data_IF_708789742440
#
_entry.id   IF_708789742440
#
_cell.length_a   1.000
_cell.length_b   1.000
_cell.length_c   1.000
_cell.angle_alpha   90.00
_cell.angle_beta   90.00
_cell.angle_gamma   90.00
#
_symmetry.space_group_name_H-M   'P 1'
#
loop_
_entity.id
_entity.type
_entity.pdbx_description
1 polymer ?
#
# COMPACT_ATOMS: atom_id res chain seq x y z
N UNK A 1 17.84 -27.37 -6.30
CA UNK A 1 17.00 -27.39 -5.05
C UNK A 1 15.85 -26.58 -4.97
N UNK A 2 14.88 -27.00 -4.76
CA UNK A 2 13.42 -26.27 -5.18
C UNK A 2 13.37 -25.28 -4.00
N UNK A 3 13.73 -24.10 -3.55
CA UNK A 3 13.23 -22.81 -2.81
C UNK A 3 11.68 -22.53 -2.80
N UNK A 4 11.05 -23.83 -2.45
CA UNK A 4 9.35 -23.55 -2.00
C UNK A 4 9.70 -22.21 -1.84
N UNK A 5 8.77 -21.08 -2.33
CA UNK A 5 8.62 -19.43 -1.77
C UNK A 5 7.72 -19.81 -0.68
N UNK A 6 8.14 -19.32 0.98
CA UNK A 6 7.39 -19.90 1.58
C UNK A 6 6.31 -19.39 2.37
N UNK A 7 5.56 -18.03 1.09
CA UNK A 7 5.06 -17.09 1.38
C UNK A 7 4.07 -17.17 0.91
N UNK A 8 3.26 -17.60 0.56
CA UNK A 8 2.29 -17.68 -0.52
C UNK A 8 0.73 -18.03 0.01
N UNK A 9 0.03 -16.60 -0.27
CA UNK A 9 -1.35 -17.41 0.13
C UNK A 9 -2.34 -18.84 -0.44
N UNK A 10 -1.37 -18.82 -1.60
CA UNK A 10 -1.85 -20.34 -2.32
C UNK A 10 -2.06 -21.72 -1.48
N UNK A 11 -3.51 -22.11 -1.31
CA UNK A 11 -3.57 -23.16 -0.29
C UNK A 11 -3.08 -24.54 -0.63
N UNK A 12 -3.09 -24.85 -2.47
CA UNK A 12 -2.75 -25.97 -2.75
C UNK A 12 -1.68 -25.57 -3.60
N UNK A 13 -0.64 -26.94 -3.69
CA UNK A 13 0.43 -27.05 -3.79
C UNK A 13 0.76 -26.32 -5.90
N UNK A 14 -0.26 -26.92 -6.25
CA UNK A 14 -0.56 -26.50 -7.90
C UNK A 14 -0.56 -24.53 -7.68
N UNK A 15 -1.39 -24.28 -6.58
CA UNK A 15 -1.52 -22.37 -6.62
C UNK A 15 0.04 -22.52 -7.05
N UNK A 16 0.56 -22.51 -5.79
CA UNK A 16 1.88 -22.35 -4.69
C UNK A 16 2.95 -22.39 -6.09
N UNK A 17 2.94 -23.51 -6.92
CA UNK A 17 3.45 -23.66 -8.28
C UNK A 17 3.54 -22.53 -9.23
N UNK A 18 2.22 -22.42 -10.04
CA UNK A 18 1.66 -21.26 -10.48
C UNK A 18 2.31 -19.94 -9.93
N UNK A 19 2.42 -19.41 -8.87
CA UNK A 19 2.89 -17.62 -8.39
C UNK A 19 3.86 -18.12 -9.03
N UNK A 20 4.72 -19.09 -8.09
CA UNK A 20 6.19 -19.37 -8.58
C UNK A 20 6.62 -18.94 -9.50
N UNK A 21 6.42 -19.87 -10.52
CA UNK A 21 6.62 -19.67 -11.83
C UNK A 21 6.15 -18.18 -12.92
N UNK A 22 5.31 -18.12 -12.65
CA UNK A 22 4.73 -16.67 -13.22
C UNK A 22 5.60 -15.26 -12.76
N UNK A 23 6.54 -15.51 -11.23
CA UNK A 23 7.68 -14.85 -10.63
C UNK A 23 8.93 -14.84 -11.39
N UNK A 24 9.61 -16.11 -11.56
CA UNK A 24 9.99 -16.63 -12.41
C UNK A 24 10.11 -15.86 -14.04
N UNK A 25 8.92 -16.23 -14.83
CA UNK A 25 8.69 -15.88 -15.82
C UNK A 25 8.89 -13.70 -15.71
N UNK A 26 8.51 -13.45 -14.61
CA UNK A 26 8.38 -11.97 -14.99
C UNK A 26 9.88 -11.47 -14.72
N UNK A 27 10.68 -12.38 -13.60
CA UNK A 27 11.93 -12.47 -13.24
C UNK A 27 13.13 -12.17 -14.70
N UNK A 28 12.61 -12.65 -15.27
CA UNK A 28 13.48 -13.66 -16.47
C UNK A 28 13.29 -12.24 -17.48
N UNK A 29 12.16 -11.80 -17.19
CA UNK A 29 11.50 -10.84 -18.90
C UNK A 29 11.71 -9.15 -18.48
N UNK A 30 12.08 -8.82 -16.61
CA UNK A 30 11.92 -7.70 -16.86
C UNK A 30 12.90 -6.62 -16.75
N UNK A 31 13.61 -7.03 -17.06
CA UNK A 31 15.11 -6.21 -17.81
C UNK A 31 15.57 -5.92 -16.58
N UNK A 32 17.12 -4.91 -17.01
CA UNK A 32 17.17 -4.30 -15.09
C UNK A 32 16.96 -3.63 -14.68
N UNK A 33 17.12 -3.33 -13.33
CA UNK A 33 16.42 -2.29 -12.43
C UNK A 33 17.43 -1.52 -10.92
N UNK A 34 17.24 -0.58 -10.56
CA UNK A 34 17.79 -0.38 -9.49
C UNK A 34 17.16 -0.61 -7.91
N UNK A 35 16.29 -1.45 -8.07
CA UNK A 35 15.70 -1.82 -6.62
C UNK A 35 16.14 -2.43 -5.96
N UNK A 36 16.59 -2.97 -4.58
CA UNK A 36 17.32 -3.58 -3.81
C UNK A 36 16.06 -5.10 -3.42
N UNK A 37 17.18 -5.84 -2.57
CA UNK A 37 16.42 -7.07 -2.44
C UNK A 37 14.87 -7.06 -1.52
N UNK A 38 15.20 -5.74 -0.85
CA UNK A 38 13.71 -5.68 0.24
C UNK A 38 12.71 -4.60 -0.46
N UNK A 39 13.20 -4.22 -1.90
CA UNK A 39 11.90 -3.66 -2.58
C UNK A 39 11.16 -4.45 -4.15
N UNK A 40 12.56 -5.19 -4.60
CA UNK A 40 12.30 -5.93 -5.58
C UNK A 40 10.93 -7.01 -5.86
N UNK A 41 10.79 -7.41 -4.35
CA UNK A 41 9.06 -8.46 -4.01
C UNK A 41 8.30 -7.84 -3.75
N UNK A 42 8.36 -6.04 -3.79
CA UNK A 42 6.79 -5.47 -3.95
C UNK A 42 6.62 -4.89 -5.39
N UNK A 43 7.42 -4.57 -6.24
CA UNK A 43 7.61 -3.92 -7.70
C UNK A 43 7.13 -5.52 -8.37
N UNK A 44 7.56 -7.07 -8.44
CA UNK A 44 7.60 -7.55 -8.82
C UNK A 44 5.90 -8.16 -8.51
N UNK A 45 5.85 -7.66 -7.18
CA UNK A 45 4.07 -8.68 -7.31
C UNK A 45 2.89 -7.62 -8.01
N UNK A 46 3.88 -6.09 -8.12
CA UNK A 46 2.83 -5.13 -9.03
C UNK A 46 2.43 -5.46 -10.14
N UNK A 47 3.49 -6.09 -10.73
CA UNK A 47 3.89 -6.63 -12.25
C UNK A 47 2.96 -7.68 -12.32
N UNK A 48 3.27 -8.59 -11.57
CA UNK A 48 2.21 -9.98 -11.29
C UNK A 48 1.02 -9.37 -11.48
N UNK A 49 0.23 -8.12 -10.83
CA UNK A 49 -1.07 -8.13 -10.17
C UNK A 49 -1.64 -7.83 -11.55
N UNK A 50 -0.74 -7.40 -12.08
CA UNK A 50 -1.47 -6.53 -13.94
C UNK A 50 -1.15 -6.59 -14.80
N UNK A 51 0.14 -7.72 -14.94
CA UNK A 51 0.71 -8.18 -16.15
C UNK A 51 1.57 -7.01 -17.05
N UNK A 52 2.05 -5.67 -16.33
CA UNK A 52 2.35 -4.45 -16.34
C UNK A 52 3.64 -4.16 -16.11
N UNK A 53 4.63 -4.41 -16.82
CA UNK A 53 6.44 -4.31 -16.87
C UNK A 53 6.88 -2.81 -16.48
N UNK A 54 5.95 -1.23 -16.84
CA UNK A 54 6.25 -0.13 -16.86
C UNK A 54 6.24 -0.29 -15.25
N UNK A 55 5.41 -0.87 -14.76
CA UNK A 55 5.95 -0.43 -12.55
C UNK A 55 7.29 -0.74 -12.33
N UNK A 56 8.34 -1.38 -13.49
CA UNK A 56 9.42 -1.55 -13.47
C UNK A 56 10.11 0.07 -13.57
N UNK A 57 10.64 0.74 -12.99
CA UNK A 57 11.28 2.49 -13.34
C UNK A 57 10.14 3.10 -13.03
N UNK A 58 8.67 2.83 -12.42
CA UNK A 58 7.93 3.63 -12.42
C UNK A 58 7.69 3.84 -10.53
N UNK A 59 7.65 2.79 -9.65
CA UNK A 59 7.99 2.80 -8.23
C UNK A 59 8.97 2.97 -7.95
N UNK A 60 8.39 3.89 -7.04
CA UNK A 60 9.22 5.20 -6.62
C UNK A 60 8.89 4.85 -4.27
N UNK A 61 10.36 4.86 -3.97
CA UNK A 61 10.47 4.62 -2.59
C UNK A 61 10.98 5.68 -1.45
N UNK A 62 10.06 5.85 -0.54
CA UNK A 62 11.48 6.50 0.94
C UNK A 62 12.60 5.94 1.62
N UNK A 63 13.55 5.82 1.06
CA UNK A 63 14.41 5.43 1.89
C UNK A 63 13.96 4.61 2.58
N UNK A 64 12.83 4.53 4.07
CA UNK A 64 12.69 3.82 5.04
C UNK A 64 11.36 3.12 5.06
N UNK A 65 11.07 3.25 3.59
CA UNK A 65 9.28 2.49 3.36
C UNK A 65 9.08 1.28 3.86
N UNK A 66 10.10 0.36 2.65
CA UNK A 66 10.06 -1.17 2.79
C UNK A 66 10.30 -1.60 4.67
N UNK A 67 11.76 -1.19 5.54
CA UNK A 67 11.60 -0.96 6.87
C UNK A 67 10.41 -0.68 7.71
N UNK A 68 9.85 0.36 7.40
CA UNK A 68 8.83 0.89 8.04
C UNK A 68 7.71 0.07 8.22
N UNK A 69 7.70 -0.28 6.85
CA UNK A 69 6.02 -1.04 6.98
C UNK A 69 6.34 -2.67 7.63
N UNK A 70 7.27 -3.22 7.42
CA UNK A 70 7.50 -4.58 8.33
C UNK A 70 7.58 -4.47 9.27
N UNK A 71 7.86 -2.93 10.23
CA UNK A 71 8.39 -3.38 11.38
C UNK A 71 6.39 -2.68 12.35
N UNK A 72 5.98 -2.03 11.10
CA UNK A 72 5.06 -1.60 11.28
C UNK A 72 3.97 -2.99 11.41
N UNK A 73 4.10 -3.58 10.71
CA UNK A 73 3.25 -4.93 10.80
C UNK A 73 3.79 -5.93 12.17
N UNK A 74 5.22 -5.85 12.17
CA UNK A 74 5.33 -7.33 13.08
C UNK A 74 5.54 -6.29 14.44
N UNK A 75 4.82 -5.07 15.22
CA UNK A 75 4.66 -4.34 16.02
C UNK A 75 3.28 -4.85 16.45
N UNK A 76 2.08 -5.81 15.48
CA UNK A 76 0.99 -6.05 15.65
C UNK A 76 0.22 -5.58 16.02
N UNK A 77 -1.40 -5.47 15.88
CA UNK A 77 -2.04 -4.23 16.17
C UNK A 77 -2.42 -2.62 15.34
N UNK A 78 -1.58 -3.11 13.98
CA UNK A 78 -1.61 -1.52 13.06
C UNK A 78 -2.95 -1.60 12.45
N UNK A 79 -3.46 -0.39 12.67
CA UNK A 79 -4.40 0.09 11.78
C UNK A 79 -4.02 -0.02 10.08
N UNK A 80 -4.76 -0.18 9.54
CA UNK A 80 -4.87 -0.34 7.55
C UNK A 80 -5.88 0.66 7.12
N UNK A 81 -5.50 2.07 7.29
CA UNK A 81 -6.90 2.82 6.48
C UNK A 81 -6.64 3.19 5.18
N UNK A 82 -7.62 3.19 4.44
CA UNK A 82 -7.82 3.03 3.11
C UNK A 82 -8.93 3.85 2.39
N UNK A 83 -8.48 4.38 1.37
CA UNK A 83 -9.32 5.83 0.84
C UNK A 83 -10.82 4.64 0.03
N UNK A 84 -10.29 3.28 -0.68
CA UNK A 84 -11.63 2.80 -0.78
C UNK A 84 -11.80 1.52 -0.47
N UNK A 85 -13.40 1.09 -0.44
CA UNK A 85 -13.39 -0.74 0.04
C UNK A 85 -12.70 -1.61 -0.48
N UNK A 86 -12.26 -1.61 -2.05
CA UNK A 86 -11.62 -2.72 -2.68
C UNK A 86 -10.52 -2.58 -2.14
N UNK A 87 -9.88 -2.10 -1.26
CA UNK A 87 -8.50 -2.41 -0.92
C UNK A 87 -8.79 -3.12 0.51
N UNK A 88 -9.87 -2.98 1.32
CA UNK A 88 -9.94 -3.72 2.85
C UNK A 88 -10.09 -4.97 1.92
N UNK A 89 -11.54 -4.85 0.96
CA UNK A 89 -11.90 -5.93 0.94
C UNK A 89 -10.51 -7.17 -0.29
N UNK A 90 -9.78 -6.41 -0.83
CA UNK A 90 -8.56 -7.04 -1.77
C UNK A 90 -7.30 -8.35 -0.54
N UNK A 91 -7.62 -7.13 0.90
CA UNK A 91 -6.73 -7.86 1.67
C UNK A 91 -6.90 -9.44 2.50
N UNK A 92 -5.97 -10.09 2.75
CA UNK A 92 -5.82 -11.42 3.23
C UNK A 92 -6.10 -11.48 4.86
N UNK A 93 -7.50 -11.78 5.17
CA UNK A 93 -8.07 -11.70 6.44
C UNK A 93 -7.42 -12.22 7.63
N UNK A 94 -6.99 -13.74 6.72
CA UNK A 94 -6.42 -14.47 7.90
C UNK A 94 -4.61 -13.91 7.95
N UNK A 95 -4.22 -12.94 7.24
CA UNK A 95 -2.89 -12.54 7.06
C UNK A 95 -2.68 -11.24 8.29
N UNK A 96 -3.90 -10.80 8.13
CA UNK A 96 -4.11 -9.44 9.00
C UNK A 96 -4.27 -9.94 10.59
N UNK A 97 -5.05 -10.88 10.58
CA UNK A 97 -5.06 -11.85 11.42
C UNK A 97 -4.24 -11.75 12.32
N UNK A 98 -3.45 -12.60 11.61
CA UNK A 98 -1.70 -13.04 12.30
C UNK A 98 -1.07 -12.14 12.57
N UNK A 99 -1.22 -10.77 12.48
CA UNK A 99 -0.46 -9.40 12.67
C UNK A 99 -1.69 -8.91 13.76
N UNK A 100 -3.09 -9.27 13.96
CA UNK A 100 -3.75 -8.39 14.49
C UNK A 100 -4.08 -6.97 14.35
N UNK A 101 -3.82 -6.91 12.76
CA UNK A 101 -4.09 -5.27 12.20
C UNK A 101 -5.75 -6.06 11.64
N UNK A 102 -5.90 -4.47 11.93
CA UNK A 102 -7.38 -3.98 11.15
C UNK A 102 -7.68 -3.00 9.84
N UNK A 103 -8.86 -3.50 9.35
CA UNK A 103 -8.43 -2.59 8.10
C UNK A 103 -10.00 -1.15 8.32
N UNK A 104 -9.87 -0.13 8.28
CA UNK A 104 -10.64 0.98 7.74
C UNK A 104 -10.60 1.75 6.68
N UNK A 105 -12.38 1.82 6.47
CA UNK A 105 -12.45 2.92 5.24
C UNK A 105 -13.52 3.81 5.88
N UNK A 106 -13.73 5.14 5.42
CA UNK A 106 -14.61 5.71 6.45
C UNK A 106 -15.22 6.23 4.73
N UNK A 107 -15.44 6.04 3.45
CA UNK A 107 -15.35 6.74 2.30
C UNK A 107 -17.18 6.70 1.69
N UNK A 108 -17.82 5.89 2.53
CA UNK A 108 -19.41 5.52 2.39
C UNK A 108 -20.22 5.82 3.90
N UNK A 109 -19.62 6.53 4.51
CA UNK A 109 -19.97 6.68 5.84
C UNK A 109 -21.20 8.37 5.81
N UNK A 110 -22.11 8.20 6.41
CA UNK A 110 -23.54 9.02 6.15
C UNK A 110 -22.98 10.55 6.55
N UNK A 111 -22.19 10.55 7.42
CA UNK A 111 -21.63 11.81 8.34
C UNK A 111 -20.64 12.38 6.90
N UNK A 112 -19.14 11.64 6.92
CA UNK A 112 -18.64 12.16 5.78
C UNK A 112 -19.19 11.92 4.53
N UNK A 113 -20.61 12.31 4.00
CA UNK A 113 -21.06 12.45 2.69
C UNK A 113 -21.50 13.78 2.50
N UNK A 114 -22.43 13.59 4.25
CA UNK A 114 -23.13 15.23 4.44
C UNK A 114 -21.93 16.25 4.40
N UNK A 115 -20.83 16.30 5.23
CA UNK A 115 -19.75 17.01 4.90
C UNK A 115 -19.29 17.63 3.95
N UNK A 116 -19.00 16.54 3.41
CA UNK A 116 -18.32 16.50 1.81
C UNK A 116 -18.84 17.35 0.70
N UNK A 117 -20.62 17.32 0.90
CA UNK A 117 -21.58 18.06 0.31
C UNK A 117 -21.40 19.58 0.94
N UNK A 118 -22.20 19.54 2.30
CA UNK A 118 -21.68 21.00 3.15
C UNK A 118 -20.27 21.90 2.93
N UNK A 119 -19.42 21.16 2.69
CA UNK A 119 -17.98 22.04 2.32
C UNK A 119 -17.72 22.06 0.88
N UNK A 120 -18.19 21.48 -0.14
CA UNK A 120 -17.97 21.27 -1.36
C UNK A 120 -16.69 20.87 -1.67
N UNK A 121 -16.23 19.91 -0.88
CA UNK A 121 -15.25 18.72 -1.10
C UNK A 121 -15.40 17.53 -1.75
N UNK A 122 -14.37 16.07 -1.84
CA UNK A 122 -14.63 15.31 -2.30
C UNK A 122 -14.81 14.36 -0.56
N UNK A 123 -15.90 13.26 -0.88
CA UNK A 123 -15.82 12.22 0.01
C UNK A 123 -14.61 11.93 0.82
N UNK A 124 -13.40 11.48 -0.32
CA UNK A 124 -12.08 10.71 -0.06
C UNK A 124 -11.39 11.95 1.28
N UNK A 125 -11.52 13.38 0.80
CA UNK A 125 -10.98 14.43 1.79
C UNK A 125 -11.37 13.62 3.26
N UNK A 126 -12.68 13.89 3.30
CA UNK A 126 -13.24 14.04 4.50
C UNK A 126 -13.11 12.67 5.16
N UNK A 127 -13.37 11.18 4.34
CA UNK A 127 -12.81 10.02 5.17
C UNK A 127 -11.64 10.26 5.61
N UNK A 128 -10.36 10.87 5.22
CA UNK A 128 -9.40 11.21 5.22
C UNK A 128 -9.11 12.47 6.98
N UNK A 129 -10.03 13.16 6.62
CA UNK A 129 -9.98 13.69 8.34
C UNK A 129 -10.62 13.44 8.84
N UNK A 130 -11.82 12.22 9.26
CA UNK A 130 -12.42 11.35 9.69
C UNK A 130 -11.45 10.65 10.63
N UNK A 131 -10.50 10.00 9.35
CA UNK A 131 -9.88 8.77 10.34
C UNK A 131 -8.47 9.90 11.06
N UNK A 132 -8.33 10.71 10.59
CA UNK A 132 -7.15 11.58 11.39
C UNK A 132 -8.47 12.04 13.03
N UNK A 133 -9.36 12.31 13.06
CA UNK A 133 -9.92 13.02 14.24
C UNK A 133 -10.40 11.40 15.00
N UNK A 134 -10.20 10.61 14.76
CA UNK A 134 -10.52 9.28 15.04
C UNK A 134 -8.97 8.30 16.03
N UNK A 135 -7.82 9.60 15.45
CA UNK A 135 -6.65 8.78 15.81
C UNK A 135 -6.01 7.49 14.85
N UNK A 136 -6.53 7.18 13.56
CA UNK A 136 -6.37 6.03 13.12
C UNK A 136 -5.38 6.62 12.00
N UNK A 137 -4.64 7.30 11.75
CA UNK A 137 -3.76 7.70 11.09
C UNK A 137 -2.52 7.75 11.45
N UNK A 138 -2.28 7.91 12.79
CA UNK A 138 -1.20 7.63 13.46
C UNK A 138 -0.45 6.07 13.93
N UNK A 139 0.45 5.98 13.44
CA UNK A 139 1.18 4.55 12.71
C UNK A 139 0.82 4.15 11.97
N UNK A 140 -0.15 4.11 11.53
CA UNK A 140 -1.09 3.67 10.53
C UNK A 140 -0.65 2.80 9.04
N UNK A 141 -0.87 2.29 8.67
CA UNK A 141 -0.80 1.57 7.07
C UNK A 141 -1.54 2.49 6.45
N UNK A 142 -1.15 3.48 5.64
CA UNK A 142 -2.63 4.19 4.93
C UNK A 142 -2.07 3.76 3.23
N UNK A 143 -3.11 3.32 2.89
CA UNK A 143 -3.64 2.98 1.58
C UNK A 143 -4.48 4.07 0.63
N UNK A 144 -3.63 4.70 -0.53
CA UNK A 144 -4.53 5.37 -1.33
C UNK A 144 -4.46 4.48 -2.98
N UNK A 145 -5.50 4.28 -3.09
CA UNK A 145 -5.09 3.53 -4.50
C UNK A 145 -6.05 4.32 -6.06
N UNK A 146 -7.20 4.93 -5.06
CA UNK A 146 -8.24 5.76 -6.31
C UNK A 146 -8.39 6.84 -6.27
N UNK A 147 -8.06 7.63 -5.21
CA UNK A 147 -8.43 8.95 -5.05
C UNK A 147 -7.21 10.05 -4.84
N UNK A 148 -6.54 10.86 -6.25
CA UNK A 148 -6.11 11.89 -5.63
C UNK A 148 -5.70 12.64 -4.86
N UNK A 149 -7.30 13.21 -4.78
CA UNK A 149 -7.43 14.34 -3.21
C UNK A 149 -7.16 13.26 -1.90
N UNK A 150 -7.73 12.49 -1.57
CA UNK A 150 -7.41 11.77 -0.46
C UNK A 150 -5.46 11.67 -0.30
N UNK A 151 -4.43 11.72 -1.37
CA UNK A 151 -3.35 11.41 -0.96
C UNK A 151 -3.08 12.85 -0.71
N UNK A 152 -3.29 13.90 -1.72
CA UNK A 152 -3.53 15.37 -1.50
C UNK A 152 -3.71 15.67 0.56
N UNK A 153 -4.73 15.59 0.72
CA UNK A 153 -5.06 15.76 2.14
C UNK A 153 -4.93 15.55 2.90
N UNK A 154 -4.19 13.90 2.39
CA UNK A 154 -3.19 13.20 3.66
C UNK A 154 -1.85 13.93 3.97
N UNK A 155 -1.01 14.34 3.10
CA UNK A 155 -0.17 15.55 3.11
C UNK A 155 -0.05 16.44 3.72
N UNK A 156 -1.22 17.36 3.51
CA UNK A 156 -1.95 18.56 4.17
C UNK A 156 -2.08 17.73 5.77
N UNK A 157 -2.24 16.76 6.17
CA UNK A 157 -2.92 16.75 7.78
C UNK A 157 -1.53 16.23 8.29
N UNK A 158 -0.65 15.47 7.17
CA UNK A 158 0.89 15.35 7.73
C UNK A 158 1.79 16.43 8.38
N UNK A 159 1.33 17.37 7.32
CA UNK A 159 2.34 18.49 7.63
C UNK A 159 1.81 20.10 8.52
N UNK A 160 0.50 19.83 8.28
CA UNK A 160 -0.62 21.06 9.29
C UNK A 160 -0.89 20.51 10.66
N UNK A 161 -1.22 19.47 10.75
CA UNK A 161 -1.67 18.88 11.48
C UNK A 161 -0.98 18.08 12.55
N UNK A 162 -0.05 16.97 12.38
CA UNK A 162 0.81 16.34 12.72
C UNK A 162 0.74 14.78 12.84
N UNK A 163 -0.16 14.84 11.52
CA UNK A 163 -0.28 12.91 11.21
C UNK A 163 0.58 12.28 11.32
N UNK A 164 0.80 11.15 11.86
CA UNK A 164 2.12 10.37 11.95
C UNK A 164 1.64 9.24 11.30
N UNK A 165 1.87 8.92 9.86
CA UNK A 165 1.76 7.24 9.07
C UNK A 165 2.68 6.71 9.63
N UNK A 166 2.73 4.96 9.70
CA UNK A 166 4.11 4.38 9.87
C UNK A 166 4.38 4.78 8.09
N UNK A 167 3.69 3.83 7.28
CA UNK A 167 3.65 3.82 6.26
C UNK A 167 2.73 4.74 5.52
N UNK A 168 2.81 5.61 4.20
CA UNK A 168 1.57 5.53 3.11
C UNK A 168 1.98 5.00 1.67
N UNK A 169 1.14 4.22 1.41
CA UNK A 169 1.27 3.47 -0.10
C UNK A 169 -0.05 4.41 -0.99
N UNK A 170 0.97 5.21 -1.85
CA UNK A 170 0.22 6.27 -2.13
C UNK A 170 -0.05 5.81 -4.20
N UNK A 171 -0.97 5.32 -3.87
CA UNK A 171 -0.75 4.89 -5.41
C UNK A 171 -2.40 5.25 -6.51
N UNK A 172 -3.02 6.22 -6.25
CA UNK A 172 -3.96 6.59 -6.71
C UNK A 172 -3.71 6.65 -8.24
N UNK A 173 -4.86 5.97 -9.06
CA UNK A 173 -4.75 6.07 -10.62
C UNK A 173 -5.50 7.21 -10.93
N UNK A 174 -5.44 7.92 -12.39
CA UNK A 174 -6.45 9.20 -12.75
C UNK A 174 -5.61 9.74 -13.53
N UNK A 175 -6.47 10.79 -14.54
CA UNK A 175 -5.98 11.70 -15.73
C UNK A 175 -5.71 12.62 -14.71
N UNK A 176 -6.22 13.10 -13.61
CA UNK A 176 -6.51 14.59 -13.08
C UNK A 176 -5.31 14.64 -11.62
N UNK A 177 -4.93 15.29 -11.70
CA UNK A 177 -4.22 15.11 -9.74
C UNK A 177 -3.59 14.29 -9.48
N UNK A 178 -3.34 13.06 -10.25
CA UNK A 178 -2.84 11.38 -9.53
C UNK A 178 -1.11 11.59 -9.57
N UNK A 179 -0.65 11.79 -10.83
CA UNK A 179 0.86 12.05 -10.48
C UNK A 179 1.65 13.61 -9.72
N UNK A 180 0.41 14.62 -9.84
CA UNK A 180 0.87 15.62 -8.89
C UNK A 180 0.71 15.30 -7.33
N UNK A 181 -0.40 14.78 -6.76
CA UNK A 181 -0.41 13.65 -5.44
C UNK A 181 0.63 13.25 -4.93
N UNK A 182 0.95 12.60 -5.77
CA UNK A 182 1.78 10.86 -6.00
C UNK A 182 3.65 12.42 -5.85
N UNK A 183 3.47 12.91 -6.90
CA UNK A 183 4.98 14.07 -6.93
C UNK A 183 5.06 14.85 -5.30
N UNK A 184 3.92 14.84 -4.72
CA UNK A 184 3.63 15.92 -3.67
C UNK A 184 4.08 14.99 -2.25
N UNK A 185 3.56 14.15 -2.36
CA UNK A 185 3.82 12.99 -1.32
C UNK A 185 5.78 12.35 -1.49
N UNK A 186 5.91 12.41 -2.37
CA UNK A 186 6.81 12.03 -2.76
C UNK A 186 8.49 13.28 -2.05
N UNK A 187 7.44 14.57 -1.95
CA UNK A 187 8.31 15.60 -0.81
C UNK A 187 8.43 15.14 0.53
N UNK A 188 7.78 14.32 1.06
CA UNK A 188 7.85 14.16 2.50
C UNK A 188 9.31 13.48 3.06
N UNK A 189 9.87 13.60 4.21
CA UNK A 189 10.94 13.20 4.25
C UNK A 189 10.81 12.85 6.13
N UNK A 190 9.46 13.01 6.44
CA UNK A 190 9.25 12.65 8.20
C UNK A 190 8.26 11.83 7.88
N UNK A 191 7.58 11.07 7.16
CA UNK A 191 6.74 9.88 6.71
C UNK A 191 7.24 9.07 5.50
N UNK A 192 7.41 7.69 5.90
CA UNK A 192 7.94 6.89 5.04
C UNK A 192 6.70 6.66 3.39
N UNK A 193 6.99 6.64 2.35
CA UNK A 193 5.52 6.52 1.45
C UNK A 193 6.38 5.42 0.32
N UNK A 194 5.42 5.05 -0.53
CA UNK A 194 5.82 3.95 -1.48
C UNK A 194 4.74 5.09 -2.45
N UNK A 195 5.46 4.69 -3.34
CA UNK A 195 4.12 5.71 -4.84
C UNK A 195 5.04 5.01 -6.54
N UNK A 196 3.76 5.06 -6.77
CA UNK A 196 4.16 5.09 -8.85
C UNK A 196 4.15 6.53 -9.28
N UNK A 197 5.04 6.88 -9.79
CA UNK A 197 4.88 7.93 -10.65
C UNK A 197 4.08 8.08 -11.66
N UNK A 198 3.99 9.33 -12.19
CA UNK A 198 2.81 9.39 -13.26
C UNK A 198 1.00 9.17 -13.12
N UNK A 199 0.54 8.52 -13.98
CA UNK A 199 -0.76 8.69 -14.12
C UNK A 199 -1.53 6.67 -13.27
N UNK A 200 -0.43 5.54 -13.40
CA UNK A 200 -0.91 4.72 -13.38
C UNK A 200 -1.16 4.77 -11.92
N UNK A 201 -1.95 3.60 -11.21
CA UNK A 201 -2.13 3.64 -10.12
C UNK A 201 -3.43 2.35 -10.10
N UNK A 202 -3.87 1.91 -8.32
CA UNK A 202 -5.21 1.27 -8.50
C UNK A 202 -5.22 0.21 -7.38
N UNK A 203 -6.27 0.69 -6.49
CA UNK A 203 -6.58 -0.44 -5.66
C UNK A 203 -5.74 -1.50 -5.47
N UNK A 204 -5.72 -2.73 -6.64
CA UNK A 204 -4.67 -3.48 -7.13
C UNK A 204 -3.55 -3.72 -6.47
N UNK A 205 -2.88 -2.66 -6.85
CA UNK A 205 -1.61 -1.99 -6.92
C UNK A 205 -1.25 -2.13 -4.98
N UNK A 206 -2.14 -0.83 -4.72
CA UNK A 206 -2.17 -1.06 -3.18
C UNK A 206 -2.00 -2.36 -2.26
N UNK A 207 -3.18 -3.08 -2.83
CA UNK A 207 -3.24 -4.93 -2.53
C UNK A 207 -2.16 -5.72 -2.33
N UNK A 208 -1.43 -5.57 -3.77
CA UNK A 208 0.04 -6.10 -4.02
C UNK A 208 0.69 -5.67 -3.12
N UNK A 209 1.30 -4.29 -2.73
CA UNK A 209 2.40 -4.05 -2.14
C UNK A 209 1.89 -4.30 -0.76
N UNK A 210 0.94 -4.64 -0.15
CA UNK A 210 0.78 -4.44 1.65
C UNK A 210 0.77 -6.01 1.93
N UNK A 211 0.62 -7.07 0.43
CA UNK A 211 0.54 -8.44 0.36
C UNK A 211 2.08 -8.68 0.54
N UNK A 212 2.99 -8.34 -0.59
CA UNK A 212 4.39 -8.23 -0.50
C UNK A 212 4.88 -8.36 1.08
N UNK A 213 4.39 -6.71 1.43
CA UNK A 213 4.98 -6.32 2.81
C UNK A 213 4.98 -7.17 4.05
N UNK A 214 3.59 -7.72 4.39
CA UNK A 214 3.28 -9.07 4.84
C UNK A 214 4.03 -9.93 4.60
N UNK A 215 4.48 -10.45 3.55
CA UNK A 215 4.95 -11.28 2.87
C UNK A 215 6.77 -11.61 3.51
N UNK A 216 7.00 -9.73 3.59
CA UNK A 216 8.34 -10.15 3.93
C UNK A 216 8.32 -10.12 5.75
N UNK A 217 7.03 -9.45 6.47
CA UNK A 217 7.37 -9.47 7.62
C UNK A 217 7.39 -10.91 8.28
N UNK A 218 6.40 -12.01 7.41
CA UNK A 218 6.02 -13.06 7.54
C UNK A 218 7.36 -13.89 7.86
N UNK A 219 8.71 -13.86 6.22
CA UNK A 219 9.68 -13.83 6.36
C UNK A 219 10.68 -13.81 7.29
N UNK A 220 10.47 -12.29 7.82
CA UNK A 220 11.41 -11.80 9.03
C UNK A 220 10.92 -12.73 10.52
N UNK A 221 9.86 -12.56 10.43
CA UNK A 221 9.36 -13.56 11.97
C UNK A 221 10.09 -14.94 11.99
N UNK A 222 9.74 -15.39 10.96
CA UNK A 222 10.35 -16.72 10.55
C UNK A 222 11.90 -17.02 10.64
N UNK A 223 12.63 -16.10 10.79
CA UNK A 223 13.70 -15.97 10.36
C UNK A 223 14.60 -15.55 12.12
N UNK A 224 13.65 -14.94 12.62
CA UNK A 224 13.75 -14.52 14.10
C UNK A 224 13.68 -15.69 14.83
N UNK A 225 14.54 -16.26 16.14
CA UNK A 225 14.46 -17.58 16.77
C UNK A 225 13.78 -17.96 17.98
#
# INVERSE_FOLDING_TARGET
>A
MSTVNTVTEQLTRAGQVIEHDSFAIIDAEVGPHAYTEAQWPIVRRMIHANADFDFNGLTDFHTDAVEAGINAMLAGGTPVVADVEMICSGLSQPRLGHFGMKTHQFISDADVIETAKAEDTTRAVQAMRKAHRLGLLDRAIVGIGNAPTALIELVRLIREEGARPALVVGMPVGFVSAAESKDLMATLNDVPWIVIRGRKGGSTLVVATLHALLSLAEARQKAQP
#
